data_IF_896060244982
#
_entry.id   IF_896060244982
#
_cell.length_a   1.000
_cell.length_b   1.000
_cell.length_c   1.000
_cell.angle_alpha   90.00
_cell.angle_beta   90.00
_cell.angle_gamma   90.00
#
_symmetry.space_group_name_H-M   'P 1'
#
loop_
_entity.id
_entity.type
_entity.pdbx_description
1 polymer ?
#
# COMPACT_ATOMS: atom_id res chain seq x y z
N UNK A 1 -9.61 5.46 -1.06
CA UNK A 1 -10.15 6.03 -1.93
C UNK A 1 -9.63 5.40 -3.15
N UNK A 2 -10.62 5.53 -4.46
CA UNK A 2 -10.59 4.92 -5.82
C UNK A 2 -10.55 5.61 -6.98
N UNK A 3 -11.58 6.79 -6.61
CA UNK A 3 -11.68 7.66 -8.21
C UNK A 3 -10.55 8.84 -8.35
N UNK A 4 -10.79 9.46 -9.33
CA UNK A 4 -10.31 10.13 -9.46
C UNK A 4 -10.57 11.66 -8.59
N UNK A 5 -10.00 12.67 -8.20
CA UNK A 5 -10.63 13.67 -7.69
C UNK A 5 -10.86 14.51 -9.05
N UNK A 6 -12.51 15.31 -9.45
CA UNK A 6 -12.71 15.90 -10.89
C UNK A 6 -12.05 17.01 -10.88
N UNK A 7 -11.86 17.50 -11.87
CA UNK A 7 -10.68 18.18 -12.41
C UNK A 7 -11.38 20.02 -11.85
N UNK A 8 -12.36 20.08 -11.53
CA UNK A 8 -13.07 21.20 -11.52
C UNK A 8 -13.10 21.45 -9.98
N UNK A 9 -12.68 20.22 -9.19
CA UNK A 9 -12.94 20.62 -7.85
C UNK A 9 -11.11 20.72 -7.44
N UNK A 10 -10.34 20.19 -8.15
CA UNK A 10 -8.78 20.20 -7.49
C UNK A 10 -8.32 21.64 -8.41
N UNK A 11 -9.17 22.14 -9.04
CA UNK A 11 -8.64 23.45 -9.41
C UNK A 11 -9.38 24.61 -8.85
N UNK A 12 -10.00 24.18 -8.44
CA UNK A 12 -11.10 25.33 -7.36
C UNK A 12 -10.51 25.46 -5.82
N UNK A 13 -10.02 24.10 -5.42
CA UNK A 13 -9.94 24.31 -4.20
C UNK A 13 -8.33 23.32 -3.63
N UNK A 14 -7.60 23.89 -3.00
CA UNK A 14 -6.38 22.92 -2.35
C UNK A 14 -6.66 21.54 -1.74
N UNK A 15 -6.40 20.64 -2.62
CA UNK A 15 -7.22 19.26 -2.48
C UNK A 15 -5.79 18.85 -2.16
N UNK A 16 -5.47 17.73 -0.71
CA UNK A 16 -3.96 17.11 -0.75
C UNK A 16 -4.70 15.85 -0.34
N UNK A 17 -3.91 14.61 -1.07
CA UNK A 17 -3.86 13.55 -1.37
C UNK A 17 -2.77 12.85 -0.38
N UNK A 18 -2.57 11.87 -0.02
CA UNK A 18 -1.82 11.00 0.57
C UNK A 18 -1.12 9.74 -0.03
N UNK A 19 0.03 9.44 -0.22
CA UNK A 19 0.58 8.12 -1.18
C UNK A 19 1.46 7.64 -0.11
N UNK A 20 1.83 5.82 -0.42
CA UNK A 20 2.50 5.32 0.68
C UNK A 20 3.70 5.12 -0.03
N UNK A 21 4.27 5.86 -0.61
CA UNK A 21 5.65 5.62 -1.31
C UNK A 21 6.78 7.50 -1.11
N UNK A 22 8.00 7.10 -1.29
CA UNK A 22 9.00 7.73 -0.81
C UNK A 22 8.84 8.60 -2.76
N UNK A 23 7.30 9.26 -3.04
CA UNK A 23 7.76 10.18 -4.16
C UNK A 23 8.95 10.92 -4.47
N UNK A 24 9.06 10.84 -5.81
CA UNK A 24 8.26 10.60 -6.80
C UNK A 24 8.87 9.12 -7.13
N UNK A 25 9.20 8.00 -6.24
CA UNK A 25 9.63 6.78 -6.30
C UNK A 25 8.11 5.89 -6.17
N UNK A 26 7.60 5.35 -7.00
CA UNK A 26 6.30 4.65 -6.69
C UNK A 26 5.00 5.33 -7.17
N UNK A 27 5.25 6.07 -7.58
CA UNK A 27 3.58 6.29 -8.42
C UNK A 27 2.98 5.59 -8.67
N UNK A 28 1.21 5.36 -8.69
CA UNK A 28 0.14 4.54 -8.84
C UNK A 28 0.12 3.89 -8.09
N UNK A 29 -0.45 2.56 -7.90
CA UNK A 29 -1.46 1.62 -7.75
C UNK A 29 -0.80 0.97 -6.96
N UNK A 30 -1.60 0.64 -5.66
CA UNK A 30 -1.05 -0.34 -4.86
C UNK A 30 0.09 -0.43 -4.33
N UNK A 31 0.57 0.86 -3.46
CA UNK A 31 1.84 1.38 -2.76
C UNK A 31 2.22 0.37 -2.17
N UNK A 32 1.71 0.07 -1.11
CA UNK A 32 2.67 -0.49 -0.21
C UNK A 32 2.76 -2.18 -0.31
N UNK A 33 2.13 -2.99 -1.06
CA UNK A 33 1.62 -4.18 -1.50
C UNK A 33 3.21 -4.50 -2.53
N UNK A 34 3.32 -3.30 -3.79
CA UNK A 34 4.61 -3.35 -3.93
C UNK A 34 5.37 -2.92 -3.73
N UNK A 35 5.93 -1.96 -2.76
CA UNK A 35 6.99 -1.76 -1.68
C UNK A 35 7.61 -3.71 -1.13
N UNK A 36 6.62 -4.06 -0.31
CA UNK A 36 6.45 -5.40 0.51
C UNK A 36 6.83 -6.21 -0.98
N UNK A 37 6.25 -6.32 -1.65
CA UNK A 37 6.95 -7.40 -2.92
C UNK A 37 8.54 -7.06 -3.29
N UNK A 38 8.36 -5.77 -3.68
CA UNK A 38 10.05 -5.42 -3.75
C UNK A 38 10.99 -5.51 -2.14
N UNK A 39 10.18 -5.99 -1.18
CA UNK A 39 11.64 -6.56 -0.08
C UNK A 39 11.96 -5.08 0.74
N UNK A 40 11.02 -3.98 0.36
CA UNK A 40 11.15 -2.89 1.47
C UNK A 40 10.95 -3.24 2.92
N UNK A 41 11.24 -2.59 3.99
CA UNK A 41 10.98 -2.84 5.04
C UNK A 41 10.26 -1.55 5.49
N UNK A 42 10.72 -0.45 4.87
CA UNK A 42 10.26 1.08 5.24
C UNK A 42 9.55 1.59 4.23
N UNK A 43 9.14 2.73 4.17
CA UNK A 43 8.13 3.78 2.88
C UNK A 43 8.03 4.84 3.59
N UNK A 44 7.80 5.98 2.76
CA UNK A 44 7.60 7.11 3.41
C UNK A 44 5.58 7.50 3.13
N UNK A 45 4.93 8.26 4.10
CA UNK A 45 3.60 8.65 3.17
C UNK A 45 4.20 10.15 3.26
N UNK A 46 3.67 10.45 1.98
CA UNK A 46 3.50 11.89 1.10
C UNK A 46 2.20 12.50 1.18
N UNK A 47 1.73 13.55 1.71
CA UNK A 47 0.94 14.32 1.80
C UNK A 47 1.16 15.65 0.71
N UNK A 48 0.38 15.52 -0.57
CA UNK A 48 0.91 16.08 -1.87
C UNK A 48 -0.71 16.75 -2.23
N UNK A 49 0.05 17.69 -3.26
CA UNK A 49 -0.86 18.49 -3.93
C UNK A 49 -1.78 17.50 -5.02
N UNK A 50 -3.13 17.10 -4.81
CA UNK A 50 -4.13 16.88 -6.34
C UNK A 50 -3.52 17.95 -7.68
N UNK A 51 -3.30 16.86 -8.40
CA UNK A 51 -2.92 17.98 -9.84
C UNK A 51 -3.69 16.61 -11.09
N UNK A 52 -3.72 17.16 -12.56
CA UNK A 52 -3.76 16.56 -13.15
C UNK A 52 -3.44 14.91 -13.36
N UNK A 53 -2.06 15.32 -12.83
CA UNK A 53 -1.10 13.54 -12.71
C UNK A 53 -0.97 13.34 -11.82
N UNK A 54 -1.64 12.36 -11.89
CA UNK A 54 -1.67 11.33 -10.87
C UNK A 54 -0.24 10.93 -9.93
N UNK A 55 -0.18 11.38 -8.42
CA UNK A 55 0.89 11.41 -7.50
C UNK A 55 1.98 12.00 -7.87
N UNK A 56 2.18 12.78 -9.04
CA UNK A 56 3.08 13.81 -9.55
C UNK A 56 3.04 14.94 -9.00
N UNK A 57 2.17 15.63 -8.04
CA UNK A 57 1.78 17.17 -7.51
C UNK A 57 2.86 17.61 -6.46
N UNK A 58 3.41 18.72 -6.45
CA UNK A 58 4.28 18.83 -5.37
C UNK A 58 4.01 18.79 -3.95
N UNK A 59 4.77 18.13 -2.91
CA UNK A 59 4.48 17.29 -1.38
C UNK A 59 4.95 18.57 -0.51
N UNK A 60 3.65 18.42 0.67
CA UNK A 60 3.72 19.30 2.08
C UNK A 60 4.44 18.79 2.58
N UNK A 61 4.63 17.61 3.13
CA UNK A 61 4.56 16.62 4.37
C UNK A 61 5.50 15.47 3.55
N UNK A 62 6.18 14.53 4.22
CA UNK A 62 7.06 13.50 3.88
C UNK A 62 6.99 12.63 5.50
N UNK A 63 7.11 11.41 5.85
CA UNK A 63 6.89 11.04 7.34
C UNK A 63 7.03 9.68 6.61
N UNK A 64 8.38 8.79 7.21
CA UNK A 64 9.18 7.25 7.25
C UNK A 64 7.81 6.51 7.89
N UNK A 65 7.90 5.19 7.93
CA UNK A 65 6.52 4.64 8.12
C UNK A 65 7.38 2.47 7.76
N UNK A 66 7.29 1.70 8.93
CA UNK A 66 7.59 0.78 8.94
C UNK A 66 6.74 -0.27 8.29
N UNK A 67 6.71 -0.70 7.16
CA UNK A 67 6.72 -2.28 6.91
C UNK A 67 6.66 -3.28 7.82
N UNK A 68 6.87 -3.21 8.78
CA UNK A 68 6.97 -4.66 10.20
C UNK A 68 5.47 -4.75 9.74
N UNK A 69 5.12 -6.15 10.18
CA UNK A 69 3.75 -6.98 10.58
C UNK A 69 2.78 -7.24 9.95
N UNK A 70 1.48 -7.46 10.31
CA UNK A 70 0.47 -7.95 9.12
C UNK A 70 -0.20 -6.82 8.44
N UNK A 71 -1.10 -6.33 7.59
CA UNK A 71 -1.50 -5.92 6.66
C UNK A 71 -2.19 -4.65 7.54
N UNK A 72 -2.99 -5.02 8.76
CA UNK A 72 -4.17 -4.61 9.38
C UNK A 72 -2.92 -3.66 10.54
N UNK A 73 -1.78 -4.13 10.57
CA UNK A 73 -0.90 -2.87 11.76
C UNK A 73 -0.44 -2.51 10.60
N UNK A 74 -0.13 -2.54 9.41
CA UNK A 74 0.32 -1.34 8.85
C UNK A 74 -0.28 -0.29 8.38
N UNK A 75 -2.05 -0.40 7.88
CA UNK A 75 -2.62 0.47 8.03
C UNK A 75 -3.31 1.13 8.73
N UNK A 76 -3.24 0.60 10.16
CA UNK A 76 -2.97 1.26 11.22
C UNK A 76 -2.46 2.23 11.40
N UNK A 77 -0.87 2.05 11.25
CA UNK A 77 0.31 2.68 11.48
C UNK A 77 0.15 3.93 10.53
N UNK A 78 -0.13 3.39 8.94
CA UNK A 78 -0.47 4.22 8.26
C UNK A 78 -1.43 5.63 8.61
N UNK A 79 -2.61 4.87 9.16
CA UNK A 79 -3.48 6.00 8.91
C UNK A 79 -3.23 7.19 10.51
N UNK A 80 -3.06 6.15 11.65
CA UNK A 80 -2.06 7.52 12.51
C UNK A 80 -1.14 8.57 12.13
N UNK A 81 -0.18 7.89 11.06
CA UNK A 81 0.45 9.26 10.37
C UNK A 81 0.14 10.30 9.64
N UNK A 82 -1.11 9.62 8.60
CA UNK A 82 -2.00 10.41 8.28
C UNK A 82 -2.77 11.49 9.17
N UNK A 83 -3.01 10.54 10.21
CA UNK A 83 -3.74 12.22 10.89
C UNK A 83 -3.04 12.78 11.28
N UNK A 84 -1.76 12.63 11.84
CA UNK A 84 -0.27 13.24 12.52
C UNK A 84 0.27 14.53 11.35
N UNK A 85 -0.23 14.30 10.35
CA UNK A 85 -0.26 14.86 9.23
C UNK A 85 -1.52 15.78 9.10
N UNK A 86 -2.63 15.32 8.85
CA UNK A 86 -3.52 16.65 9.22
C UNK A 86 -3.92 17.07 9.88
N UNK A 87 -3.29 16.87 11.12
CA UNK A 87 -3.18 17.87 12.58
C UNK A 87 -2.64 18.79 11.97
N UNK A 88 -1.27 19.12 11.36
CA UNK A 88 -0.33 20.08 11.20
C UNK A 88 -0.85 20.88 10.14
N UNK A 89 -1.72 20.33 9.07
CA UNK A 89 -2.38 21.08 7.93
C UNK A 89 -3.57 21.88 8.88
N UNK A 90 -4.27 21.46 9.98
CA UNK A 90 -5.45 22.21 10.42
C UNK A 90 -4.74 23.46 11.50
N UNK A 91 -3.28 23.43 11.60
CA UNK A 91 -2.68 24.18 12.77
C UNK A 91 -1.79 25.41 11.18
N UNK A 92 -0.94 24.64 10.59
CA UNK A 92 -0.32 25.46 9.81
C UNK A 92 -0.60 25.15 8.35
N UNK A 93 -0.27 25.93 7.39
CA UNK A 93 -0.21 25.78 5.93
C UNK A 93 1.41 25.31 5.27
N UNK A 94 1.53 24.16 5.79
CA UNK A 94 3.33 24.20 5.06
C UNK A 94 3.58 24.36 3.03
N UNK A 95 4.42 24.71 2.78
CA UNK A 95 4.17 25.34 1.82
C UNK A 95 4.87 24.01 0.49
N UNK A 96 4.56 23.55 0.11
CA UNK A 96 4.74 22.19 -0.59
C UNK A 96 5.75 22.74 -1.50
N UNK A 97 6.33 21.51 -2.12
CA UNK A 97 7.94 21.68 -2.90
C UNK A 97 8.13 20.82 -3.63
N UNK A 98 8.11 20.49 -5.26
CA UNK A 98 8.28 19.70 -6.29
C UNK A 98 9.28 18.75 -5.33
N UNK A 99 8.42 17.57 -6.54
CA UNK A 99 9.06 16.19 -6.32
C UNK A 99 10.37 15.82 -7.05
N UNK A 100 11.41 15.69 -6.45
CA UNK A 100 12.91 15.64 -6.66
C UNK A 100 13.29 13.93 -6.99
N UNK A 101 13.94 13.41 -7.45
CA UNK A 101 14.40 11.95 -7.99
C UNK A 101 13.80 11.55 -9.11
N UNK A 102 14.64 10.21 -8.93
CA UNK A 102 13.93 9.51 -10.42
C UNK A 102 12.72 9.09 -10.35
N UNK A 103 11.48 9.45 -11.19
CA UNK A 103 9.99 8.75 -10.96
C UNK A 103 10.04 7.50 -11.62
N UNK A 104 9.30 7.13 -11.07
CA UNK A 104 8.42 5.31 -10.78
C UNK A 104 7.79 5.02 -11.28
N UNK A 105 7.29 4.31 -11.79
CA UNK A 105 5.64 4.15 -11.55
C UNK A 105 4.77 2.49 -11.10
N UNK A 106 4.05 2.19 -10.04
CA UNK A 106 3.79 1.10 -9.38
C UNK A 106 2.40 1.29 -10.40
N UNK A 107 2.37 -0.14 -10.72
CA UNK A 107 0.77 -0.94 -11.73
C UNK A 107 0.12 -1.66 -10.58
N UNK A 108 -1.71 -0.81 -10.46
CA UNK A 108 -2.12 -1.47 -9.64
C UNK A 108 -2.41 -3.57 -9.86
N UNK A 109 -2.03 -3.63 -8.39
CA UNK A 109 -2.21 -5.31 -8.25
C UNK A 109 -3.59 -5.95 -8.75
N UNK A 110 -3.56 -6.84 -9.46
CA UNK A 110 -5.02 -7.73 -9.54
C UNK A 110 -5.05 -8.66 -9.01
N UNK A 111 -5.94 -9.29 -9.21
CA UNK A 111 -6.60 -10.25 -7.96
C UNK A 111 -5.79 -11.95 -8.49
N UNK A 112 -5.55 -12.08 -9.56
CA UNK A 112 -4.26 -13.58 -9.78
C UNK A 112 -3.09 -13.23 -9.57
N UNK A 113 -2.13 -11.85 -8.82
CA UNK A 113 -1.43 -11.62 -8.22
C UNK A 113 -0.88 -12.10 -6.60
N UNK A 114 -2.23 -12.64 -6.16
CA UNK A 114 -2.40 -13.13 -4.75
C UNK A 114 -2.32 -14.53 -4.79
N UNK A 115 -2.48 -15.33 -5.97
CA UNK A 115 -2.19 -16.62 -6.07
C UNK A 115 -0.51 -17.03 -5.60
N UNK A 116 -0.65 -18.03 -4.79
CA UNK A 116 0.69 -18.31 -3.94
C UNK A 116 1.14 -19.38 -4.85
N UNK A 117 2.93 -18.58 -4.83
CA UNK A 117 3.32 -19.45 -5.90
C UNK A 117 4.75 -20.29 -4.51
N UNK A 118 4.49 -21.58 -4.77
CA UNK A 118 5.37 -22.48 -3.81
C UNK A 118 6.88 -22.55 -4.41
N UNK A 119 7.30 -21.92 -5.33
CA UNK A 119 8.45 -21.96 -5.98
C UNK A 119 9.47 -20.65 -4.96
N UNK A 120 8.74 -19.69 -4.46
CA UNK A 120 9.38 -18.86 -3.78
C UNK A 120 9.73 -19.35 -2.53
N UNK A 121 10.80 -18.53 -1.61
CA UNK A 121 10.87 -18.76 -0.58
C UNK A 121 9.96 -18.30 0.44
N UNK A 122 10.22 -18.85 1.63
CA UNK A 122 8.71 -18.77 2.93
C UNK A 122 8.65 -17.27 3.17
N UNK A 123 9.84 -16.66 3.41
CA UNK A 123 10.03 -15.21 3.45
C UNK A 123 9.11 -14.75 2.76
N UNK A 124 8.80 -14.75 1.15
CA UNK A 124 8.29 -13.82 -0.04
C UNK A 124 7.10 -14.55 0.03
N UNK A 125 6.68 -16.04 0.38
CA UNK A 125 5.26 -16.55 0.69
C UNK A 125 4.96 -15.79 1.82
N UNK A 126 5.07 -15.25 2.91
CA UNK A 126 4.73 -14.24 4.16
C UNK A 126 4.49 -13.29 3.82
N UNK A 127 5.23 -12.44 2.56
CA UNK A 127 4.84 -11.00 2.19
C UNK A 127 3.83 -11.21 1.51
N UNK A 128 3.52 -12.27 0.60
CA UNK A 128 2.47 -12.01 -0.54
C UNK A 128 1.29 -12.57 0.53
N UNK A 129 1.05 -13.12 1.36
CA UNK A 129 0.27 -13.17 2.35
C UNK A 129 -0.48 -11.72 3.17
N UNK A 130 0.98 -11.69 4.01
CA UNK A 130 0.46 -10.62 5.07
C UNK A 130 0.04 -9.41 4.37
N UNK A 131 0.37 -8.99 2.92
CA UNK A 131 0.44 -7.45 2.40
C UNK A 131 -0.94 -7.23 2.40
N UNK A 132 -1.68 -8.86 1.62
CA UNK A 132 -3.27 -8.55 1.19
C UNK A 132 -4.16 -9.04 1.93
N UNK A 133 -4.14 -9.35 3.70
CA UNK A 133 -4.23 -9.51 4.40
C UNK A 133 -5.07 -8.46 5.18
N UNK A 134 -5.76 -7.76 4.42
CA UNK A 134 -6.74 -6.41 4.61
C UNK A 134 -8.31 -6.49 4.26
N UNK A 135 -9.19 -6.15 4.82
CA UNK A 135 -10.36 -6.53 4.26
C UNK A 135 -10.86 -6.14 3.16
N UNK A 136 -10.62 -5.17 2.42
CA UNK A 136 -10.41 -4.54 0.90
C UNK A 136 -9.83 -4.93 0.42
N UNK A 137 -8.92 -5.82 0.58
CA UNK A 137 -8.31 -6.39 -0.13
C UNK A 137 -8.50 -8.14 -0.92
N UNK A 138 -8.07 -8.32 -2.03
CA UNK A 138 -8.38 -10.11 -2.75
C UNK A 138 -7.18 -10.73 -1.91
N UNK A 139 -7.29 -11.63 -1.02
CA UNK A 139 -6.60 -12.42 -0.24
C UNK A 139 -5.65 -12.99 -0.99
N UNK A 140 -4.42 -13.15 -0.89
CA UNK A 140 -3.90 -14.86 -0.72
C UNK A 140 -4.91 -15.90 -1.11
N UNK A 141 -4.36 -16.43 -2.03
CA UNK A 141 -4.75 -17.90 -2.12
C UNK A 141 -4.41 -18.85 -2.85
N UNK A 142 -4.35 -20.26 -2.59
CA UNK A 142 -4.17 -21.39 -3.71
C UNK A 142 -5.14 -22.02 -4.48
N UNK A 143 -4.78 -22.25 -5.17
CA UNK A 143 -5.63 -23.02 -6.18
C UNK A 143 -5.37 -24.51 -6.00
N UNK A 144 -5.87 -25.78 -5.67
CA UNK A 144 -6.04 -26.98 -5.32
C UNK A 144 -7.25 -27.96 -6.00
N UNK A 145 -7.08 -28.42 -7.03
CA UNK A 145 -8.52 -29.11 -7.76
C UNK A 145 -9.38 -28.18 -8.15
N UNK A 146 -10.74 -28.70 -7.39
CA UNK A 146 -11.48 -28.05 -7.46
C UNK A 146 -11.82 -26.97 -6.70
N UNK A 147 -10.93 -26.54 -5.61
CA UNK A 147 -11.26 -26.03 -4.45
C UNK A 147 -9.90 -24.58 -4.69
N UNK A 148 -10.65 -23.31 -4.20
CA UNK A 148 -9.80 -22.68 -3.85
C UNK A 148 -9.48 -22.11 -2.12
N UNK A 149 -7.79 -21.91 -1.89
CA UNK A 149 -7.64 -21.97 -0.71
C UNK A 149 -7.64 -20.41 -0.18
N UNK A 150 -7.81 -20.06 0.48
CA UNK A 150 -8.00 -18.58 1.24
C UNK A 150 -7.47 -18.49 2.44
N UNK A 151 -6.02 -17.90 2.40
CA UNK A 151 -4.79 -17.92 3.59
C UNK A 151 -5.11 -16.46 3.79
N UNK A 152 -4.60 -16.03 5.50
CA UNK A 152 -5.04 -15.06 6.11
C UNK A 152 -4.88 -15.01 7.84
N UNK A 153 -4.50 -14.02 8.33
CA UNK A 153 -3.80 -14.38 9.85
C UNK A 153 -1.84 -15.10 9.75
N UNK A 154 -1.44 -14.36 9.09
CA UNK A 154 -0.42 -15.27 8.60
C UNK A 154 0.92 -14.91 9.91
N UNK A 155 1.19 -15.66 10.49
CA UNK A 155 2.16 -15.66 11.48
C UNK A 155 3.58 -16.36 11.17
N UNK A 156 5.08 -15.75 10.38
CA UNK A 156 6.28 -16.50 10.24
C UNK A 156 7.03 -17.15 11.49
N UNK A 157 7.55 -17.74 11.18
CA UNK A 157 8.58 -19.05 12.25
C UNK A 157 9.41 -18.78 11.09
N UNK A 158 10.49 -19.55 11.43
CA UNK A 158 12.13 -19.92 10.86
C UNK A 158 11.59 -20.96 10.09
N UNK A 159 11.08 -21.82 10.04
CA UNK A 159 10.89 -22.78 8.71
C UNK A 159 9.47 -23.27 8.11
N UNK A 160 8.35 -22.63 8.77
CA UNK A 160 7.16 -22.67 8.54
C UNK A 160 6.39 -21.28 8.90
N UNK A 161 5.11 -21.11 8.14
CA UNK A 161 4.22 -20.06 8.51
C UNK A 161 2.67 -20.97 8.85
N UNK A 162 2.52 -19.92 9.62
CA UNK A 162 0.88 -20.68 10.63
C UNK A 162 0.08 -19.50 9.75
N UNK A 163 -0.88 -19.68 9.43
CA UNK A 163 -2.12 -19.32 9.17
C UNK A 163 -3.55 -19.59 8.98
N UNK A 164 -4.70 -19.07 8.91
CA UNK A 164 -5.63 -19.68 8.75
C UNK A 164 -6.39 -20.02 7.29
N UNK A 165 -7.29 -20.71 6.93
CA UNK A 165 -7.46 -21.43 5.67
C UNK A 165 -8.83 -21.84 5.95
N UNK A 166 -9.86 -20.78 4.83
CA UNK A 166 -10.89 -20.74 4.18
C UNK A 166 -11.03 -21.53 2.55
N UNK A 167 -11.69 -22.80 2.61
CA UNK A 167 -11.68 -23.69 1.53
C UNK A 167 -13.20 -23.89 0.92
N UNK A 168 -12.94 -22.84 -0.40
CA UNK A 168 -14.02 -22.70 -0.88
C UNK A 168 -14.23 -23.70 -2.28
N UNK A 169 -15.21 -24.71 -2.22
CA UNK A 169 -15.93 -24.69 -3.56
C UNK A 169 -15.76 -24.05 -4.88
N UNK A 170 -14.81 -24.15 -5.92
CA UNK A 170 -15.29 -23.49 -7.16
C UNK A 170 -16.17 -23.30 -8.10
#
# INVERSE_FOLDING_TARGET
WRHKIPENIYKKYDCIGFHSTPLPYGRGGSPIQNMIVKGFKKTKICALKITKTIDAGPIYLKREMSLKGNGEEIMFRMNKIILSMIKIFTKKRPKPREQAGKVTFFRRRKPIQSKISFKEKITKIYDQIRMVDIEEYPKAYIDFKKYKIILEKPTKYKNFIKCSAIINKK
#
